data_IF_938767517573
#
_entry.id   IF_938767517573
#
_cell.length_a   1.000
_cell.length_b   1.000
_cell.length_c   1.000
_cell.angle_alpha   90.00
_cell.angle_beta   90.00
_cell.angle_gamma   90.00
#
_symmetry.space_group_name_H-M   'P 1'
#
loop_
_entity.id
_entity.type
_entity.pdbx_description
1 polymer ?
#
# COMPACT_ATOMS: atom_id res chain seq x y z
N UNK A 1 -0.93 -16.72 7.65
CA UNK A 1 -1.94 -15.31 7.55
C UNK A 1 -3.23 -15.14 8.33
N UNK A 2 -4.49 -16.30 8.03
CA UNK A 2 -5.23 -16.56 8.49
C UNK A 2 -5.74 -16.73 10.36
N UNK A 3 -4.58 -17.13 10.72
CA UNK A 3 -4.10 -17.40 12.26
C UNK A 3 -3.67 -16.36 13.10
N UNK A 4 -2.70 -15.47 12.46
CA UNK A 4 -2.49 -14.52 13.10
C UNK A 4 -3.11 -13.59 13.42
N UNK A 5 -4.16 -13.18 12.38
CA UNK A 5 -4.91 -12.25 12.42
C UNK A 5 -6.27 -12.45 13.36
N UNK A 6 -6.65 -13.48 13.84
CA UNK A 6 -6.96 -14.32 15.09
C UNK A 6 -6.31 -14.40 16.59
N UNK A 7 -5.12 -14.56 16.30
CA UNK A 7 -4.30 -14.25 17.86
C UNK A 7 -4.38 -12.77 18.12
N UNK A 8 -4.00 -12.31 17.13
CA UNK A 8 -4.07 -10.53 17.45
C UNK A 8 -5.34 -9.81 17.64
N UNK A 9 -6.39 -10.83 17.67
CA UNK A 9 -7.70 -10.37 17.49
C UNK A 9 -8.73 -9.55 16.80
N UNK A 10 -7.79 -9.33 15.40
CA UNK A 10 -7.81 -8.42 13.96
C UNK A 10 -8.51 -8.79 13.52
N UNK A 11 -9.44 -10.23 13.56
CA UNK A 11 -10.41 -10.60 13.06
C UNK A 11 -11.98 -9.65 13.27
N UNK A 12 -11.85 -9.54 14.50
CA UNK A 12 -13.14 -8.54 15.41
C UNK A 12 -13.20 -7.38 14.81
N UNK A 13 -12.25 -6.45 14.43
CA UNK A 13 -12.49 -5.12 13.72
C UNK A 13 -13.13 -4.85 12.60
N UNK A 14 -14.02 -4.00 12.63
CA UNK A 14 -14.71 -3.48 11.52
C UNK A 14 -13.60 -3.10 10.63
N UNK A 15 -14.31 -3.07 9.64
CA UNK A 15 -13.86 -2.52 8.22
C UNK A 15 -12.52 -1.20 8.23
N UNK A 16 -13.49 -0.48 9.02
CA UNK A 16 -12.82 1.31 9.81
C UNK A 16 -12.14 1.24 10.62
N UNK A 17 -11.90 0.20 11.36
CA UNK A 17 -10.51 -0.02 12.18
C UNK A 17 -9.67 -0.89 11.74
N UNK A 18 -9.72 -1.77 11.06
CA UNK A 18 -8.57 -2.00 9.71
C UNK A 18 -7.88 -0.99 9.28
N UNK A 19 -8.90 -0.11 8.50
CA UNK A 19 -7.79 1.21 7.84
C UNK A 19 -6.93 2.18 8.67
N UNK A 20 -7.87 2.41 10.03
CA UNK A 20 -7.18 2.91 10.70
C UNK A 20 -5.82 2.59 11.02
N UNK A 21 -5.37 1.10 11.73
CA UNK A 21 -5.02 0.45 12.39
C UNK A 21 -3.79 0.12 11.42
N UNK A 22 -4.33 0.29 9.72
CA UNK A 22 -3.44 0.02 8.70
C UNK A 22 -2.26 1.14 8.16
N UNK A 23 -3.03 2.20 8.60
CA UNK A 23 -2.72 3.54 8.46
C UNK A 23 -1.82 4.07 9.91
N UNK A 24 -2.14 3.68 11.47
CA UNK A 24 -1.43 3.88 12.21
C UNK A 24 0.05 3.40 12.19
N UNK A 25 0.24 1.79 11.75
CA UNK A 25 1.29 0.79 11.69
C UNK A 25 1.86 2.02 10.36
N UNK A 26 1.51 2.03 9.42
CA UNK A 26 2.35 2.79 8.44
C UNK A 26 3.24 3.96 8.94
N UNK A 27 2.32 4.69 9.46
CA UNK A 27 2.59 5.77 10.13
C UNK A 27 4.02 5.68 11.17
N UNK A 28 3.64 4.55 11.81
CA UNK A 28 4.90 4.09 12.95
C UNK A 28 6.14 3.93 12.25
N UNK A 29 6.18 3.33 11.09
CA UNK A 29 7.38 3.14 10.23
C UNK A 29 7.89 3.36 9.53
N UNK A 30 7.16 4.81 9.18
CA UNK A 30 7.42 6.20 8.86
C UNK A 30 8.64 6.87 9.55
N UNK A 31 7.76 7.21 10.87
CA UNK A 31 8.52 7.45 12.16
C UNK A 31 9.57 6.36 12.79
N UNK A 32 9.72 5.56 12.34
CA UNK A 32 10.79 4.55 12.88
C UNK A 32 12.10 4.71 12.10
N UNK A 33 13.45 4.20 13.02
CA UNK A 33 15.12 4.58 13.20
C UNK A 33 14.66 3.52 11.39
N UNK A 34 14.04 2.79 10.99
CA UNK A 34 14.38 2.16 9.52
C UNK A 34 13.61 2.97 8.64
N UNK A 35 13.22 4.20 9.02
CA UNK A 35 12.05 4.97 8.09
C UNK A 35 13.52 5.46 6.74
N UNK A 36 13.01 5.00 6.02
CA UNK A 36 13.65 5.21 4.34
C UNK A 36 13.58 6.85 3.70
N UNK A 37 14.81 7.34 3.35
CA UNK A 37 14.86 8.66 3.00
C UNK A 37 14.68 8.49 1.68
N UNK A 38 13.62 9.69 1.01
CA UNK A 38 13.45 9.14 -0.38
C UNK A 38 14.68 10.44 -0.53
N UNK A 39 15.40 10.12 -1.85
CA UNK A 39 16.24 11.03 -2.93
C UNK A 39 15.31 11.60 -3.48
N UNK A 40 16.29 12.68 -4.05
CA UNK A 40 15.03 13.61 -4.65
C UNK A 40 14.50 13.08 -6.23
N UNK A 41 15.23 12.08 -6.72
CA UNK A 41 15.51 10.98 -7.64
C UNK A 41 13.87 10.45 -7.60
N UNK A 42 13.20 9.45 -5.91
CA UNK A 42 12.24 8.96 -5.95
C UNK A 42 11.19 10.36 -6.17
N UNK A 43 11.27 11.51 -4.97
CA UNK A 43 10.61 12.79 -5.07
C UNK A 43 10.01 12.73 -6.58
N UNK A 44 10.94 13.15 -7.27
CA UNK A 44 10.49 13.84 -8.15
C UNK A 44 9.71 12.72 -9.31
N UNK A 45 10.33 11.43 -8.90
CA UNK A 45 9.44 10.49 -10.20
C UNK A 45 8.18 10.38 -9.44
N UNK A 46 7.81 9.71 -8.05
CA UNK A 46 6.59 10.33 -7.15
C UNK A 46 5.30 11.52 -7.90
N UNK A 47 6.00 12.49 -8.08
CA UNK A 47 5.57 13.83 -8.51
C UNK A 47 4.94 13.99 -9.93
N UNK A 48 5.79 13.18 -10.69
CA UNK A 48 5.91 12.67 -12.33
C UNK A 48 4.76 12.13 -12.42
N UNK A 49 4.54 10.58 -11.50
CA UNK A 49 3.67 9.84 -11.88
C UNK A 49 2.03 10.38 -11.52
N UNK A 50 2.06 11.11 -10.04
CA UNK A 50 0.89 11.76 -9.73
C UNK A 50 0.33 12.97 -10.61
N UNK A 51 1.13 13.88 -11.36
CA UNK A 51 0.50 14.44 -12.68
C UNK A 51 0.30 13.85 -13.61
N UNK A 52 0.61 11.96 -14.43
CA UNK A 52 0.19 11.73 -14.87
C UNK A 52 -1.31 11.26 -14.83
N UNK A 53 -1.47 10.76 -13.47
CA UNK A 53 -2.51 10.59 -12.72
C UNK A 53 -3.44 11.22 -13.22
N UNK A 54 -3.35 12.53 -12.55
CA UNK A 54 -4.22 13.71 -12.98
C UNK A 54 -4.73 14.15 -14.21
N UNK A 55 -4.01 13.84 -15.36
CA UNK A 55 -3.68 13.98 -16.53
C UNK A 55 -4.93 12.64 -17.20
N UNK A 56 -4.42 11.68 -16.70
CA UNK A 56 -5.55 10.77 -17.03
C UNK A 56 -5.78 9.75 -16.03
N UNK A 57 -6.93 9.93 -15.09
CA UNK A 57 -6.94 8.89 -14.04
C UNK A 57 -7.26 7.66 -14.37
N UNK A 58 -7.47 7.33 -15.54
CA UNK A 58 -8.38 6.22 -16.09
C UNK A 58 -7.00 5.21 -16.56
N UNK A 59 -5.64 5.52 -16.33
CA UNK A 59 -4.49 5.31 -16.83
C UNK A 59 -4.06 4.09 -16.24
N UNK A 60 -4.77 3.75 -14.57
CA UNK A 60 -4.21 2.87 -13.70
C UNK A 60 -5.36 1.43 -14.13
N UNK A 61 -4.51 0.35 -13.52
CA UNK A 61 -5.16 -1.27 -13.80
C UNK A 61 -6.04 -1.37 -12.79
N UNK A 62 -7.38 -1.86 -12.38
CA UNK A 62 -7.90 -2.45 -11.49
C UNK A 62 -6.73 -3.38 -10.56
N UNK A 63 -7.33 -3.62 -9.31
CA UNK A 63 -6.42 -4.42 -8.41
C UNK A 63 -6.61 -5.94 -8.90
N UNK A 64 -7.69 -6.14 -9.25
CA UNK A 64 -7.76 -7.45 -9.70
C UNK A 64 -6.77 -8.10 -10.99
N UNK A 65 -7.05 -7.27 -12.25
CA UNK A 65 -6.27 -7.38 -13.45
C UNK A 65 -4.51 -7.61 -12.75
N UNK A 66 -3.95 -6.25 -11.79
CA UNK A 66 -2.59 -6.21 -11.30
C UNK A 66 -2.41 -7.85 -10.60
N UNK A 67 -3.04 -8.25 -9.95
CA UNK A 67 -3.38 -9.22 -8.94
C UNK A 67 -3.10 -10.77 -10.46
N UNK A 68 -3.85 -10.93 -10.79
CA UNK A 68 -3.63 -11.42 -11.92
C UNK A 68 -2.36 -11.85 -12.85
N UNK A 69 -1.95 -10.30 -12.90
CA UNK A 69 -0.56 -10.33 -13.84
C UNK A 69 0.69 -10.50 -12.86
N UNK A 70 0.23 -10.80 -11.87
CA UNK A 70 1.29 -11.02 -10.54
C UNK A 70 1.58 -12.12 -10.32
N UNK A 71 0.49 -13.08 -10.37
CA UNK A 71 0.03 -14.38 -10.19
C UNK A 71 0.72 -15.29 -11.45
N UNK A 72 0.43 -15.03 -12.41
CA UNK A 72 1.18 -15.49 -13.80
C UNK A 72 2.73 -15.12 -14.06
N UNK A 73 3.15 -14.64 -13.04
CA UNK A 73 4.56 -14.71 -12.69
C UNK A 73 5.49 -15.32 -12.67
N UNK A 74 4.32 -15.92 -11.18
CA UNK A 74 5.57 -16.85 -10.44
C UNK A 74 5.01 -18.46 -10.31
N UNK A 75 4.85 -18.58 -11.78
CA UNK A 75 4.84 -19.74 -12.65
C UNK A 75 6.29 -19.78 -13.32
#
# INVERSE_FOLDING_TARGET
>A
MFAFMRELGLDRLSVAEHISLAEELCDSIADGPEALTLTDAHRQYLERRLEQHRDNPKAGSPWEEVRARLRRKTD
#
